data_IF_528696605016
#
_entry.id   IF_528696605016
#
_cell.length_a   1.000
_cell.length_b   1.000
_cell.length_c   1.000
_cell.angle_alpha   90.00
_cell.angle_beta   90.00
_cell.angle_gamma   90.00
#
_symmetry.space_group_name_H-M   'P 1'
#
loop_
_entity.id
_entity.type
_entity.pdbx_description
1 polymer ?
#
# COMPACT_ATOMS: atom_id res chain seq x y z
N UNK A 1 8.12 -13.69 -16.49
CA UNK A 1 6.62 -13.01 -16.27
C UNK A 1 6.07 -14.23 -15.62
N UNK A 2 5.80 -14.26 -14.40
CA UNK A 2 5.31 -15.03 -13.50
C UNK A 2 4.02 -14.56 -13.10
N UNK A 3 2.46 -15.56 -13.78
CA UNK A 3 1.15 -14.96 -13.98
C UNK A 3 1.19 -15.25 -12.37
N UNK A 4 0.00 -14.40 -11.76
CA UNK A 4 -0.41 -14.70 -10.40
C UNK A 4 -1.46 -15.45 -10.46
N UNK A 5 -1.48 -16.37 -9.50
CA UNK A 5 -2.81 -17.30 -9.04
C UNK A 5 -3.84 -16.53 -9.20
N UNK A 6 -3.98 -15.59 -8.69
CA UNK A 6 -5.18 -14.68 -8.62
C UNK A 6 -5.72 -13.76 -10.71
N UNK A 7 -4.63 -13.86 -11.29
CA UNK A 7 -5.08 -13.59 -12.65
C UNK A 7 -5.97 -15.02 -13.29
N UNK A 8 -4.80 -16.07 -13.26
CA UNK A 8 -5.53 -17.41 -13.59
C UNK A 8 -6.76 -17.80 -12.94
N UNK A 9 -7.03 -17.73 -11.72
CA UNK A 9 -8.51 -17.78 -11.67
C UNK A 9 -9.44 -17.04 -11.98
N UNK A 10 -9.26 -15.71 -12.04
CA UNK A 10 -10.29 -14.75 -12.39
C UNK A 10 -10.65 -14.56 -13.97
N UNK A 11 -9.07 -15.22 -14.85
CA UNK A 11 -9.59 -15.55 -16.03
C UNK A 11 -10.38 -16.55 -16.10
N UNK A 12 -10.40 -17.76 -15.54
CA UNK A 12 -11.06 -18.70 -15.88
C UNK A 12 -12.61 -18.65 -15.17
N UNK A 13 -12.86 -17.29 -13.89
CA UNK A 13 -14.20 -17.52 -13.67
C UNK A 13 -14.76 -16.83 -15.18
N UNK A 14 -13.77 -15.57 -15.87
CA UNK A 14 -14.89 -14.76 -17.02
C UNK A 14 -14.98 -16.25 -18.24
N UNK A 15 -13.90 -17.41 -18.34
CA UNK A 15 -14.17 -18.21 -19.17
C UNK A 15 -15.80 -18.94 -18.44
N UNK A 16 -15.62 -19.57 -17.41
CA UNK A 16 -16.60 -20.03 -17.24
C UNK A 16 -18.42 -19.07 -17.57
N UNK A 17 -18.11 -18.41 -16.92
CA UNK A 17 -19.44 -17.43 -17.62
C UNK A 17 -19.53 -17.05 -18.83
N UNK A 18 -18.92 -16.63 -19.66
CA UNK A 18 -18.85 -16.69 -21.17
C UNK A 18 -19.58 -18.43 -22.09
N UNK A 19 -18.82 -18.89 -20.94
CA UNK A 19 -19.39 -20.50 -21.43
C UNK A 19 -20.82 -21.14 -21.31
N UNK A 20 -21.33 -20.47 -19.85
CA UNK A 20 -22.48 -20.71 -19.42
C UNK A 20 -23.33 -19.40 -20.11
N UNK A 21 -23.39 -18.67 -20.42
CA UNK A 21 -24.13 -17.44 -21.29
C UNK A 21 -24.08 -17.76 -23.04
N UNK A 22 -22.82 -18.37 -23.67
CA UNK A 22 -23.25 -19.15 -24.78
C UNK A 22 -24.16 -20.44 -24.44
N UNK A 23 -23.88 -21.22 -23.89
CA UNK A 23 -25.09 -22.67 -23.50
C UNK A 23 -26.23 -21.94 -23.42
N UNK A 24 -26.55 -20.79 -22.54
CA UNK A 24 -27.90 -20.10 -22.44
C UNK A 24 -27.89 -19.45 -23.82
N UNK A 25 -27.16 -19.47 -24.98
CA UNK A 25 -27.97 -19.11 -26.11
C UNK A 25 -28.12 -19.80 -27.27
N UNK A 26 -27.77 -21.15 -26.43
CA UNK A 26 -27.36 -22.51 -27.69
C UNK A 26 -28.52 -23.15 -26.95
N UNK A 27 -29.26 -23.24 -26.44
CA UNK A 27 -30.11 -24.18 -25.78
C UNK A 27 -30.49 -24.07 -24.31
N UNK A 28 -32.09 -23.46 -24.12
CA UNK A 28 -32.40 -23.15 -22.55
C UNK A 28 -31.41 -24.09 -21.27
N UNK A 29 -30.85 -23.79 -20.94
CA UNK A 29 -30.23 -23.82 -19.80
C UNK A 29 -31.66 -24.25 -18.50
N UNK A 30 -31.48 -25.33 -17.45
CA UNK A 30 -32.63 -25.23 -16.29
C UNK A 30 -31.91 -23.74 -16.03
N UNK A 31 -33.23 -22.89 -15.19
CA UNK A 31 -33.01 -21.79 -14.95
C UNK A 31 -32.29 -21.20 -13.33
N UNK A 32 -32.15 -22.83 -12.22
CA UNK A 32 -31.53 -22.81 -11.33
C UNK A 32 -29.99 -22.81 -11.88
N UNK A 33 -29.69 -23.83 -12.53
CA UNK A 33 -28.00 -23.35 -13.41
C UNK A 33 -27.53 -22.16 -13.59
N UNK A 34 -28.37 -21.31 -13.93
CA UNK A 34 -28.21 -19.72 -14.53
C UNK A 34 -27.64 -18.94 -13.21
N UNK A 35 -28.65 -19.29 -12.80
CA UNK A 35 -28.73 -18.63 -10.97
C UNK A 35 -28.01 -18.84 -10.44
N UNK A 36 -27.56 -20.13 -10.07
CA UNK A 36 -26.19 -21.00 -9.30
C UNK A 36 -24.78 -20.04 -9.84
N UNK A 37 -25.02 -20.63 -11.40
CA UNK A 37 -23.77 -19.72 -11.87
C UNK A 37 -22.93 -18.24 -11.91
N UNK A 38 -24.76 -17.50 -11.53
CA UNK A 38 -24.49 -15.93 -11.72
C UNK A 38 -24.14 -15.52 -10.09
N UNK A 39 -24.66 -16.50 -8.90
CA UNK A 39 -24.44 -16.50 -7.77
C UNK A 39 -22.92 -16.74 -7.34
N UNK A 40 -22.42 -17.92 -7.76
CA UNK A 40 -20.65 -18.24 -7.47
C UNK A 40 -20.20 -16.88 -8.15
N UNK A 41 -20.48 -16.30 -9.53
CA UNK A 41 -19.44 -15.34 -10.16
C UNK A 41 -19.52 -14.26 -8.79
N UNK A 42 -20.47 -13.16 -9.25
CA UNK A 42 -21.10 -12.57 -8.02
C UNK A 42 -19.84 -12.88 -6.45
N UNK A 43 -20.14 -13.93 -5.79
CA UNK A 43 -19.45 -14.30 -4.74
C UNK A 43 -18.08 -14.34 -4.80
N UNK A 44 -17.32 -14.50 -6.00
CA UNK A 44 -15.98 -15.07 -6.35
C UNK A 44 -15.38 -14.08 -6.66
N UNK A 45 -16.50 -12.78 -7.24
CA UNK A 45 -15.56 -11.50 -8.06
C UNK A 45 -15.52 -11.11 -6.70
N UNK A 46 -16.53 -10.47 -5.72
CA UNK A 46 -16.51 -9.95 -4.22
C UNK A 46 -15.27 -10.24 -3.27
N UNK A 47 -14.98 -12.06 -3.11
CA UNK A 47 -13.48 -11.96 -2.78
C UNK A 47 -12.51 -11.61 -3.32
N UNK A 48 -12.68 -11.41 -4.73
CA UNK A 48 -11.14 -11.54 -5.37
C UNK A 48 -11.19 -10.06 -5.19
N UNK A 49 -12.13 -9.11 -5.10
CA UNK A 49 -12.14 -7.26 -4.36
C UNK A 49 -11.82 -7.41 -3.25
N UNK A 50 -11.94 -8.21 -2.64
CA UNK A 50 -11.90 -7.99 -0.78
C UNK A 50 -10.14 -8.10 -1.18
N UNK A 51 -9.60 -9.48 -1.40
CA UNK A 51 -8.51 -9.43 -1.15
C UNK A 51 -7.47 -8.19 -1.77
N UNK A 52 -7.88 -8.12 -2.42
CA UNK A 52 -7.00 -7.26 -3.64
C UNK A 52 -7.14 -5.41 -2.91
N UNK A 53 -8.41 -5.29 -2.03
CA UNK A 53 -8.62 -4.23 -1.03
C UNK A 53 -7.77 -4.26 -0.19
N UNK A 54 -8.02 -5.57 0.43
CA UNK A 54 -7.06 -5.57 1.76
C UNK A 54 -5.40 -5.76 1.69
N UNK A 55 -5.23 -6.22 0.56
CA UNK A 55 -3.78 -5.77 -0.05
C UNK A 55 -3.50 -4.95 -0.58
N UNK A 56 -3.73 -3.83 -0.48
CA UNK A 56 -3.55 -2.64 -0.94
C UNK A 56 -3.94 -1.84 0.85
N UNK A 57 -4.42 -2.10 1.60
CA UNK A 57 -4.80 -1.54 2.69
C UNK A 57 -3.48 -1.81 3.64
N UNK A 58 -2.82 -3.41 3.51
CA UNK A 58 -2.18 -3.42 4.41
C UNK A 58 -0.34 -3.35 3.75
N UNK A 59 -0.36 -2.87 2.14
CA UNK A 59 0.81 -2.18 1.80
C UNK A 59 0.74 -0.85 2.34
N UNK A 60 -0.04 -0.59 2.19
CA UNK A 60 -0.49 1.03 2.46
C UNK A 60 0.01 1.45 3.89
N UNK A 61 -0.31 0.58 4.78
CA UNK A 61 -0.13 1.08 6.68
C UNK A 61 1.44 0.85 6.51
N UNK A 62 1.91 -0.60 5.81
CA UNK A 62 3.39 -0.64 5.73
C UNK A 62 4.32 0.35 5.34
N UNK A 63 3.50 1.30 4.50
CA UNK A 63 4.07 2.33 3.52
C UNK A 63 4.41 3.66 4.58
N UNK A 64 3.20 3.51 5.20
CA UNK A 64 2.87 4.95 6.36
C UNK A 64 3.76 4.73 7.49
N UNK A 65 3.81 3.46 7.93
CA UNK A 65 4.94 3.40 9.33
C UNK A 65 6.32 3.33 8.52
N UNK A 66 6.74 2.56 7.32
CA UNK A 66 8.26 3.42 7.24
C UNK A 66 8.36 4.31 7.08
N UNK A 67 7.56 5.43 6.28
CA UNK A 67 7.38 6.68 6.18
C UNK A 67 7.55 7.96 7.89
N UNK A 68 7.19 7.52 8.29
CA UNK A 68 6.73 7.54 10.39
C UNK A 68 8.12 7.37 10.82
N UNK A 69 8.77 5.75 10.55
CA UNK A 69 9.84 5.81 10.83
C UNK A 69 10.98 6.76 10.51
N UNK A 70 10.99 6.76 8.90
CA UNK A 70 12.24 7.60 8.37
C UNK A 70 12.02 9.02 8.95
N UNK A 71 10.75 9.62 9.07
CA UNK A 71 10.52 11.17 9.93
C UNK A 71 10.70 11.15 11.07
N UNK A 72 11.00 9.92 12.14
CA UNK A 72 11.50 9.90 13.37
C UNK A 72 13.13 9.89 13.45
N UNK A 73 14.09 9.32 12.21
CA UNK A 73 15.03 8.96 12.23
C UNK A 73 15.53 10.64 11.77
N UNK A 74 14.86 11.41 11.15
CA UNK A 74 15.42 12.81 10.37
C UNK A 74 14.98 13.44 11.80
N UNK A 75 13.97 13.73 12.51
CA UNK A 75 13.58 14.21 13.81
C UNK A 75 15.22 14.28 14.77
N UNK A 76 15.70 12.94 14.87
CA UNK A 76 16.96 12.74 15.64
C UNK A 76 18.15 13.67 15.35
N UNK A 77 18.28 13.09 13.75
CA UNK A 77 19.17 14.10 13.47
C UNK A 77 18.96 15.74 13.83
N UNK A 78 17.86 16.21 13.10
CA UNK A 78 17.77 17.72 13.09
C UNK A 78 18.35 17.64 14.79
N UNK A 79 17.83 16.92 15.81
CA UNK A 79 18.13 17.22 17.28
C UNK A 79 19.33 17.76 17.29
N UNK A 80 19.83 16.47 16.90
CA UNK A 80 21.49 16.54 17.25
C UNK A 80 22.28 17.69 15.85
N UNK A 81 21.88 18.19 15.42
CA UNK A 81 22.06 19.49 14.17
C UNK A 81 21.73 20.45 15.19
N UNK A 82 20.94 20.54 15.67
CA UNK A 82 20.38 21.88 16.37
C UNK A 82 21.53 22.05 17.74
N UNK A 83 21.60 20.90 18.61
CA UNK A 83 22.96 20.91 19.91
C UNK A 83 23.99 21.07 19.41
N UNK A 84 24.60 20.77 18.03
CA UNK A 84 26.16 21.10 17.78
C UNK A 84 25.98 22.58 17.17
N UNK A 85 24.65 23.35 16.50
CA UNK A 85 24.84 24.32 16.06
C UNK A 85 24.72 25.22 17.43
N UNK A 86 24.01 25.37 18.57
CA UNK A 86 23.86 25.88 19.59
C UNK A 86 25.54 26.24 20.41
N UNK A 87 25.60 24.62 20.63
CA UNK A 87 27.52 24.37 20.86
C UNK A 87 28.31 25.68 19.66
N UNK A 88 28.38 25.34 18.93
CA UNK A 88 28.94 26.46 17.68
C UNK A 88 28.52 27.74 18.33
N UNK A 89 27.36 28.56 18.80
CA UNK A 89 27.33 29.38 19.06
C UNK A 89 27.83 29.79 20.20
N UNK A 90 27.61 29.77 20.91
CA UNK A 90 28.41 29.62 22.45
C UNK A 90 29.90 29.62 22.66
N UNK A 91 30.17 29.14 21.26
CA UNK A 91 32.11 28.90 21.48
C UNK A 91 31.82 30.14 20.86
N UNK A 92 31.57 30.64 20.11
CA UNK A 92 31.68 31.92 19.00
C UNK A 92 31.43 32.62 20.04
N UNK A 93 30.34 33.24 21.01
CA UNK A 93 30.34 34.44 22.24
C UNK A 93 31.61 34.26 22.85
N UNK A 94 32.21 33.22 23.63
CA UNK A 94 33.08 32.65 24.40
C UNK A 94 34.32 33.49 23.83
N UNK A 95 34.52 33.26 22.19
CA UNK A 95 35.00 33.43 21.61
C UNK A 95 35.67 35.28 21.46
N UNK A 96 34.16 35.99 21.02
CA UNK A 96 34.11 37.14 20.57
C UNK A 96 34.11 38.02 22.03
N UNK A 97 33.79 37.16 23.44
CA UNK A 97 34.16 38.26 24.92
C UNK A 97 35.64 37.62 24.75
N UNK A 98 36.12 37.11 24.81
CA UNK A 98 37.65 37.02 25.29
C UNK A 98 38.34 38.19 24.07
N UNK A 99 37.95 38.32 23.12
CA UNK A 99 38.63 39.32 22.14
C UNK A 99 38.59 40.64 22.64
N UNK A 100 37.06 41.17 23.18
CA UNK A 100 36.78 42.50 23.30
C UNK A 100 37.57 42.77 24.87
N UNK A 101 37.45 41.55 26.00
CA UNK A 101 38.73 42.07 26.67
C UNK A 101 40.17 41.89 26.30
N UNK A 102 40.54 41.98 25.28
CA UNK A 102 41.64 42.21 25.01
C UNK A 102 41.99 43.40 24.07
N UNK A 103 40.96 43.99 23.83
CA UNK A 103 40.84 45.75 23.30
C UNK A 103 41.28 45.96 24.85
#
# INVERSE_FOLDING_TARGET
>A
MAIKIDDVVFWLLIAAIVGIALWLLSGSPPEISAIISLALFVGASEILLWNSLFSLDKKTSIGFMKVRNDLNIIKMDLSDITKNVNQIHTKLESIQNLIMKRK
#
